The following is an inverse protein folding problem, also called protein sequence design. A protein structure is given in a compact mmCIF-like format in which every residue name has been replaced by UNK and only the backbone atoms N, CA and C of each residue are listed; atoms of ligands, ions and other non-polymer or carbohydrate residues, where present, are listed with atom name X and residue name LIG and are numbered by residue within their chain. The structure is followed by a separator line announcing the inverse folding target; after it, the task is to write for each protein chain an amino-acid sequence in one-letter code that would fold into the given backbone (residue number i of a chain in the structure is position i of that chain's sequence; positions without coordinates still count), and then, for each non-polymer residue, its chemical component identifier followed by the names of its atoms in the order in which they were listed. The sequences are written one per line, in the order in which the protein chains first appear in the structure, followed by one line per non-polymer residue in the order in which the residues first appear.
data_IF_682229316003
#
_entry.id   IF_682229316003
#
_cell.length_a   1.000
_cell.length_b   1.000
_cell.length_c   1.000
_cell.angle_alpha   90.00
_cell.angle_beta   90.00
_cell.angle_gamma   90.00
#
_symmetry.space_group_name_H-M   'P 1'
#
loop_
_entity.id
_entity.type
_entity.pdbx_description
1 polymer ?
#
# COMPACT_ATOMS: atom_id res chain seq x y z
N UNK A 1 -17.87 38.02 -31.71
CA UNK A 1 -17.15 36.91 -31.77
C UNK A 1 -17.02 36.47 -30.06
N UNK A 2 -17.51 34.88 -29.93
CA UNK A 2 -17.18 34.14 -28.94
C UNK A 2 -15.78 33.72 -28.87
N UNK A 3 -15.03 34.23 -28.30
CA UNK A 3 -14.13 33.52 -27.52
C UNK A 3 -14.12 32.28 -27.29
N UNK A 4 -13.97 31.15 -27.71
CA UNK A 4 -14.21 29.80 -27.32
C UNK A 4 -12.63 29.42 -25.88
N UNK A 5 -13.09 29.71 -25.07
CA UNK A 5 -11.51 29.32 -24.28
C UNK A 5 -11.41 27.93 -24.19
N UNK A 6 -10.48 28.04 -25.05
CA UNK A 6 -9.19 26.75 -24.89
C UNK A 6 -9.07 26.01 -23.43
N UNK A 7 -10.08 25.69 -22.36
CA UNK A 7 -9.48 25.51 -21.62
C UNK A 7 -9.19 23.88 -21.67
N UNK A 8 -7.66 23.50 -22.35
CA UNK A 8 -7.19 22.39 -22.45
C UNK A 8 -7.15 21.12 -21.36
N UNK A 9 -8.57 20.44 -21.69
CA UNK A 9 -8.40 19.46 -20.24
C UNK A 9 -7.23 18.75 -20.07
N UNK A 10 -6.86 19.23 -18.68
CA UNK A 10 -5.67 18.70 -18.24
C UNK A 10 -6.10 17.40 -17.65
N UNK A 11 -5.23 16.44 -18.27
CA UNK A 11 -5.67 14.73 -17.88
C UNK A 11 -5.89 14.74 -16.71
N UNK A 12 -7.60 14.70 -16.15
CA UNK A 12 -7.74 14.46 -14.54
C UNK A 12 -6.94 13.14 -13.98
N UNK A 13 -6.13 13.37 -12.87
CA UNK A 13 -5.72 12.72 -12.33
C UNK A 13 -6.32 11.97 -11.58
N UNK A 14 -5.94 10.18 -12.34
CA UNK A 14 -7.09 9.19 -11.67
C UNK A 14 -6.57 8.79 -10.41
N UNK A 15 -7.57 9.35 -9.04
CA UNK A 15 -7.05 9.16 -7.56
C UNK A 15 -7.61 7.61 -7.89
N UNK A 16 -7.33 7.19 -6.46
CA UNK A 16 -8.24 5.67 -5.72
C UNK A 16 -9.07 5.80 -5.08
N UNK A 17 -9.93 4.97 -6.23
CA UNK A 17 -11.52 3.85 -5.69
C UNK A 17 -11.85 4.56 -4.09
N UNK A 18 -12.61 4.31 -3.43
CA UNK A 18 -13.30 4.22 -2.00
C UNK A 18 -12.73 2.95 -1.73
N UNK A 19 -12.71 2.03 -2.86
CA UNK A 19 -12.46 0.52 -1.55
C UNK A 19 -11.12 0.45 -1.44
N UNK A 20 -9.80 1.33 -2.77
CA UNK A 20 -8.67 1.28 -2.35
C UNK A 20 -8.57 1.85 -1.45
N UNK A 21 -8.41 3.08 -1.07
CA UNK A 21 -8.67 3.72 0.36
C UNK A 21 -9.45 3.23 1.11
N UNK A 22 -10.12 1.91 1.46
CA UNK A 22 -10.42 1.26 2.47
C UNK A 22 -9.30 0.22 2.66
N UNK A 23 -9.23 -0.38 1.48
CA UNK A 23 -7.89 -0.88 1.68
C UNK A 23 -6.58 -0.31 2.33
N UNK A 24 -6.28 0.82 2.17
CA UNK A 24 -5.07 1.36 2.80
C UNK A 24 -5.44 2.13 3.81
N UNK A 25 -6.66 1.96 4.39
CA UNK A 25 -6.92 2.41 6.19
C UNK A 25 -6.87 1.21 6.64
N UNK A 26 -7.11 0.21 6.35
CA UNK A 26 -6.91 -1.37 6.65
C UNK A 26 -5.40 -1.70 6.92
N UNK A 27 -4.64 -1.40 5.95
CA UNK A 27 -3.14 -1.76 5.80
C UNK A 27 -2.54 -0.83 7.11
N UNK A 28 -3.22 0.60 7.06
CA UNK A 28 -2.37 1.58 7.75
C UNK A 28 -2.96 1.27 9.40
N UNK A 29 -3.97 0.63 9.59
CA UNK A 29 -4.19 -0.13 11.16
C UNK A 29 -3.29 -1.25 11.27
N UNK A 30 -3.23 -1.92 10.40
CA UNK A 30 -2.34 -3.02 10.31
C UNK A 30 -0.93 -3.05 10.54
N UNK A 31 -0.28 -1.63 9.85
CA UNK A 31 1.14 -1.37 10.25
C UNK A 31 1.00 -0.72 11.44
N UNK A 32 0.50 0.01 12.00
CA UNK A 32 0.26 0.76 13.30
C UNK A 32 0.56 -0.25 14.28
N UNK A 33 -0.42 -1.09 14.33
CA UNK A 33 -0.44 -2.61 15.25
C UNK A 33 1.10 -3.28 14.94
N UNK A 34 1.15 -3.44 14.45
CA UNK A 34 2.85 -4.26 13.86
C UNK A 34 3.54 -3.50 14.54
N UNK A 35 4.03 -2.42 14.36
CA UNK A 35 5.11 -1.25 14.47
C UNK A 35 4.94 -1.59 15.97
N UNK A 36 3.68 -0.89 16.81
CA UNK A 36 4.03 -1.10 18.00
C UNK A 36 3.85 -2.34 18.80
N UNK A 37 3.79 -3.36 18.36
CA UNK A 37 3.65 -5.13 18.91
C UNK A 37 5.03 -5.72 18.40
N UNK A 38 5.31 -5.62 17.68
CA UNK A 38 6.77 -6.29 17.27
C UNK A 38 7.67 -5.38 16.49
N UNK A 39 7.71 -4.04 16.09
CA UNK A 39 8.92 -3.05 15.76
C UNK A 39 9.53 -2.36 16.75
N UNK A 40 9.05 -1.70 18.03
CA UNK A 40 9.20 -1.21 18.96
C UNK A 40 9.96 -1.88 20.12
N UNK A 41 9.41 -3.54 20.54
CA UNK A 41 9.85 -4.00 20.99
C UNK A 41 11.45 -4.72 20.24
N UNK A 42 11.15 -4.96 18.85
CA UNK A 42 12.37 -5.58 18.12
C UNK A 42 13.59 -4.24 18.05
N UNK A 43 13.36 -3.03 18.03
CA UNK A 43 14.30 -2.35 17.85
C UNK A 43 15.07 -1.54 19.40
N UNK A 44 13.68 -1.68 20.70
CA UNK A 44 14.52 -1.59 21.49
C UNK A 44 15.65 -2.63 21.77
N UNK A 45 15.71 -3.78 21.72
CA UNK A 45 16.54 -4.77 22.00
C UNK A 45 17.76 -4.58 21.11
N UNK A 46 17.10 -4.68 19.96
CA UNK A 46 18.47 -4.52 18.55
C UNK A 46 18.08 -2.93 18.05
N UNK A 47 19.00 -1.78 18.31
CA UNK A 47 19.05 -0.78 17.43
C UNK A 47 19.25 -0.46 16.44
N UNK A 48 20.34 -1.27 16.05
CA UNK A 48 21.37 -1.35 14.87
C UNK A 48 20.16 -1.70 13.80
N UNK A 49 19.17 -2.02 13.92
CA UNK A 49 17.84 -2.35 12.99
C UNK A 49 17.16 -1.28 12.30
N UNK A 50 17.33 -0.26 12.98
CA UNK A 50 16.49 1.13 12.70
C UNK A 50 16.43 1.66 11.10
N UNK A 51 17.89 1.35 10.73
CA UNK A 51 18.05 1.70 8.95
C UNK A 51 17.08 0.87 8.43
N UNK A 52 17.08 -0.42 8.77
CA UNK A 52 16.01 -1.48 8.25
C UNK A 52 14.49 -1.14 8.44
N UNK A 53 14.13 -0.30 9.48
CA UNK A 53 13.00 0.00 9.04
C UNK A 53 12.50 0.80 8.61
N UNK A 54 13.58 1.60 8.28
CA UNK A 54 13.14 3.02 7.12
C UNK A 54 12.02 2.86 6.23
N UNK A 55 12.39 2.27 5.49
CA UNK A 55 11.82 1.97 4.45
C UNK A 55 9.95 1.73 4.42
N UNK A 56 10.06 1.36 5.55
CA UNK A 56 8.25 0.84 6.02
C UNK A 56 7.56 1.61 6.51
N UNK A 57 8.36 2.80 7.28
CA UNK A 57 8.13 4.13 8.05
C UNK A 57 8.27 5.00 6.86
N UNK A 58 8.39 5.00 5.40
CA UNK A 58 8.62 6.15 4.51
C UNK A 58 7.35 5.26 4.28
N UNK A 59 6.69 4.10 3.85
CA UNK A 59 5.49 3.81 3.33
C UNK A 59 4.29 4.23 4.60
N UNK A 60 4.63 3.44 5.09
CA UNK A 60 3.65 4.03 6.35
C UNK A 60 3.05 5.75 6.24
N UNK A 61 3.47 6.84 5.85
CA UNK A 61 3.75 7.89 5.31
C UNK A 61 2.77 8.00 4.35
N UNK A 62 3.25 7.50 3.06
CA UNK A 62 2.59 7.52 2.03
C UNK A 62 1.22 6.91 1.84
N UNK A 63 1.38 6.28 2.92
CA UNK A 63 -0.36 5.13 3.53
C UNK A 63 -1.43 6.39 3.46
N UNK A 64 -0.81 7.29 4.56
CA UNK A 64 -1.71 8.32 4.74
C UNK A 64 -2.69 9.31 3.66
N UNK A 65 -1.24 9.27 2.89
CA UNK A 65 -1.75 10.55 1.63
C UNK A 65 -2.61 9.40 1.12
N UNK A 66 -2.76 8.18 0.94
CA UNK A 66 -3.93 7.08 0.38
C UNK A 66 -4.91 7.22 0.69
N UNK A 67 -5.22 7.29 1.95
CA UNK A 67 -6.17 7.13 2.47
C UNK A 67 -6.90 8.42 2.34
N UNK A 68 -6.37 9.73 2.42
CA UNK A 68 -6.85 11.16 2.27
C UNK A 68 -7.09 11.15 0.53
N UNK A 69 -6.71 10.36 0.04
CA UNK A 69 -7.61 10.19 -1.54
C UNK A 69 -6.54 11.82 -2.51
N UNK A 70 -5.34 11.90 -1.25
CA UNK A 70 -4.45 12.71 -2.60
C UNK A 70 -3.57 12.45 -3.33
N UNK A 71 -3.50 11.12 -3.26
CA UNK A 71 -1.95 10.29 -3.89
C UNK A 71 -2.58 9.44 -4.87
N UNK A 72 -1.87 10.00 -6.52
CA UNK A 72 -2.89 9.12 -7.49
C UNK A 72 -2.13 7.60 -7.94
N UNK A 73 -3.16 7.60 -8.49
CA UNK A 73 -3.27 5.63 -8.93
C UNK A 73 -2.11 5.49 -8.95
N UNK A 74 -1.47 6.22 -10.09
CA UNK A 74 0.09 5.31 -10.40
C UNK A 74 0.78 5.22 -9.43
N UNK A 75 0.79 6.16 -8.55
CA UNK A 75 1.77 6.06 -7.53
C UNK A 75 1.34 5.26 -6.32
N UNK A 76 -0.11 5.44 -6.12
CA UNK A 76 -0.33 4.34 -5.06
C UNK A 76 -0.48 2.28 -5.60
N UNK A 77 -0.14 2.13 -6.66
CA UNK A 77 0.80 1.35 -7.33
C UNK A 77 1.63 0.83 -6.75
N UNK A 78 2.53 1.61 -7.25
CA UNK A 78 3.87 1.82 -6.55
C UNK A 78 4.00 1.40 -5.03
N UNK A 79 3.50 2.34 -4.34
CA UNK A 79 3.66 1.96 -2.67
C UNK A 79 2.97 0.58 -2.52
N UNK A 80 1.59 0.02 -3.23
CA UNK A 80 1.69 -1.50 -2.81
C UNK A 80 2.57 -2.33 -3.44
N UNK A 81 3.40 -2.17 -4.50
CA UNK A 81 4.14 -2.91 -4.86
C UNK A 81 5.33 -2.97 -3.47
N UNK A 82 6.18 -1.83 -3.35
CA UNK A 82 7.05 -1.39 -1.83
C UNK A 82 6.77 -2.21 -0.94
N UNK A 83 5.27 -2.09 -0.73
CA UNK A 83 4.20 -2.34 0.64
C UNK A 83 4.44 -3.95 0.36
N UNK A 84 4.54 -4.49 -0.44
CA UNK A 84 4.78 -6.17 -0.81
C UNK A 84 6.28 -6.53 -0.55
N UNK A 85 7.53 -6.06 -1.04
CA UNK A 85 8.40 -6.19 -0.77
C UNK A 85 8.86 -5.54 0.73
N UNK A 86 8.32 -4.52 1.24
CA UNK A 86 8.62 -4.43 2.65
C UNK A 86 8.27 -5.56 3.67
N UNK A 87 7.00 -6.18 3.31
CA UNK A 87 6.00 -7.16 3.94
C UNK A 87 7.24 -8.56 3.79
N UNK A 88 7.75 -8.51 2.70
CA UNK A 88 8.46 -9.63 2.67
C UNK A 88 10.17 -9.80 3.48
N UNK A 89 10.66 -8.47 3.57
CA UNK A 89 11.74 -7.96 4.22
C UNK A 89 11.87 -8.03 5.35
N UNK A 90 10.40 -7.52 6.09
CA UNK A 90 10.02 -7.64 7.19
C UNK A 90 10.12 -8.96 7.91
N UNK A 91 9.51 -9.91 7.24
CA UNK A 91 9.08 -11.14 7.56
C UNK A 91 11.03 -12.20 7.61
N UNK A 92 11.86 -11.52 6.57
CA UNK A 92 13.51 -12.03 6.75
C UNK A 92 13.99 -11.40 7.72
N UNK A 93 13.93 -10.02 8.12
CA UNK A 93 14.50 -9.90 8.74
C UNK A 93 13.66 -10.23 10.79
N UNK A 94 12.81 -10.66 10.62
CA UNK A 94 12.24 -10.97 12.22
C UNK A 94 12.76 -12.63 12.45
N UNK A 95 12.78 -13.23 11.53
CA UNK A 95 13.50 -14.66 11.04
C UNK A 95 14.92 -14.52 11.21
N UNK A 96 15.62 -13.98 10.84
CA UNK A 96 16.95 -13.70 10.75
C UNK A 96 17.72 -13.17 12.39
N UNK A 97 16.69 -12.37 13.29
CA UNK A 97 17.18 -12.19 14.14
C UNK A 97 16.48 -12.44 15.82
N UNK A 98 15.44 -12.73 15.31
CA UNK A 98 14.40 -13.59 16.79
C UNK A 98 14.62 -15.00 16.81
N UNK A 99 16.16 -15.26 17.34
CA UNK A 99 16.17 -16.86 17.62
C UNK A 99 15.23 -17.92 18.75
N UNK A 100 14.83 -16.96 19.85
CA UNK A 100 13.52 -18.00 20.47
C UNK A 100 12.17 -16.89 20.48
N UNK A 101 11.33 -16.64 19.48
CA UNK A 101 10.16 -15.91 19.74
C UNK A 101 9.08 -16.72 20.67
N UNK A 102 8.28 -15.87 20.94
CA UNK A 102 7.19 -16.10 21.66
C UNK A 102 5.86 -16.53 21.08
N UNK A 103 5.29 -18.08 21.54
CA UNK A 103 4.16 -18.37 20.91
C UNK A 103 3.19 -17.36 20.36
N UNK A 104 3.03 -16.14 21.54
CA UNK A 104 2.47 -14.83 20.93
C UNK A 104 2.56 -14.25 20.03
N UNK A 105 4.02 -13.85 19.94
CA UNK A 105 4.77 -13.30 18.61
C UNK A 105 5.07 -13.81 17.50
N UNK A 106 4.84 -15.61 17.45
CA UNK A 106 4.35 -16.39 16.38
C UNK A 106 3.33 -16.18 15.56
N UNK A 107 2.33 -16.13 16.70
CA UNK A 107 0.57 -16.02 16.01
C UNK A 107 0.33 -14.93 15.56
N UNK A 108 0.94 -13.78 16.05
CA UNK A 108 1.03 -12.34 15.64
C UNK A 108 1.49 -12.17 14.23
N UNK A 109 2.87 -12.73 14.43
CA UNK A 109 3.40 -12.57 13.06
C UNK A 109 2.75 -13.31 11.95
N UNK A 110 2.37 -14.21 12.03
CA UNK A 110 1.39 -15.14 10.82
C UNK A 110 -0.20 -14.63 10.71
N UNK A 111 -0.55 -13.76 12.22
CA UNK A 111 -2.01 -12.76 11.45
C UNK A 111 -1.49 -11.87 11.08
N UNK A 112 -0.35 -11.03 11.05
CA UNK A 112 0.01 -9.95 10.68
C UNK A 112 0.25 -9.96 9.07
N UNK A 113 1.03 -10.88 9.09
CA UNK A 113 2.17 -10.67 7.60
C UNK A 113 0.51 -11.61 6.60
N UNK A 114 0.12 -12.27 7.30
CA UNK A 114 -1.46 -12.81 6.36
C UNK A 114 -2.32 -11.57 5.63
N UNK A 115 -2.55 -10.92 6.78
CA UNK A 115 -3.90 -10.19 6.73
C UNK A 115 -2.83 -8.81 5.53
N UNK A 116 -1.49 -8.06 5.80
CA UNK A 116 -0.58 -7.63 5.00
C UNK A 116 -0.75 -8.09 3.92
N UNK A 117 -0.34 -9.56 3.51
CA UNK A 117 -0.14 -10.13 2.12
C UNK A 117 -1.55 -10.00 1.43
N UNK A 118 -2.41 -10.27 1.94
CA UNK A 118 -4.21 -10.46 1.39
C UNK A 118 -4.66 -9.20 1.09
N UNK A 119 -4.80 -7.80 2.14
CA UNK A 119 -4.71 -6.33 1.79
C UNK A 119 -3.96 -6.18 0.69
N UNK A 120 -2.51 -6.50 0.50
CA UNK A 120 -1.48 -5.93 -0.43
C UNK A 120 -2.26 -6.15 -2.09
N UNK A 121 -2.47 -7.71 -1.77
CA UNK A 121 -2.69 -8.66 -2.89
C UNK A 121 -4.44 -7.89 -3.82
N UNK A 122 -5.17 -7.82 -2.92
CA UNK A 122 -6.70 -7.15 -2.95
C UNK A 122 -6.39 -5.97 -3.64
N UNK A 123 -5.71 -5.00 -3.05
CA UNK A 123 -5.73 -3.73 -3.91
C UNK A 123 -4.75 -3.68 -5.15
N UNK A 124 -3.78 -4.51 -5.52
CA UNK A 124 -3.15 -4.32 -6.55
C UNK A 124 -4.08 -4.80 -7.31
N UNK A 125 -4.79 -5.54 -7.47
CA UNK A 125 -6.10 -6.65 -8.23
C UNK A 125 -7.38 -5.83 -8.11
N UNK A 126 -7.65 -4.63 -7.33
CA UNK A 126 -8.39 -3.74 -7.52
C UNK A 126 -8.09 -2.08 -8.85
N UNK A 127 -6.63 -1.99 -8.61
CA UNK A 127 -6.42 -1.33 -9.37
C UNK A 127 -6.20 -1.82 -10.68
N UNK A 128 -5.83 -3.38 -10.69
CA UNK A 128 -5.28 -3.99 -12.28
C UNK A 128 -6.67 -3.86 -12.76
N UNK A 129 -8.00 -4.84 -12.03
CA UNK A 129 -9.20 -4.68 -12.70
C UNK A 129 -10.12 -3.37 -13.20
N UNK A 130 -9.65 -2.07 -12.28
CA UNK A 130 -10.38 -1.31 -12.94
C UNK A 130 -9.59 -0.47 -13.91
N UNK A 131 -8.34 -0.45 -13.76
CA UNK A 131 -7.49 0.01 -15.48
C UNK A 131 -7.91 -1.28 -16.48
N UNK A 132 -8.70 -1.90 -16.37
CA UNK A 132 -8.82 -3.31 -17.62
C UNK A 132 -10.13 -2.78 -17.71
N UNK A 133 -11.02 -2.57 -16.91
CA UNK A 133 -12.64 -2.24 -17.26
C UNK A 133 -11.94 -0.61 -18.03
N UNK A 134 -11.31 0.34 -17.31
CA UNK A 134 -11.29 1.65 -18.18
C UNK A 134 -10.81 1.65 -19.88
N UNK A 135 -9.74 0.65 -19.55
CA UNK A 135 -9.47 0.14 -21.19
C UNK A 135 -10.54 -0.31 -22.06
N UNK A 136 -11.51 -1.47 -21.73
CA UNK A 136 -12.66 -2.22 -22.68
C UNK A 136 -13.29 -1.06 -23.42
N UNK A 137 -13.35 0.13 -21.66
CA UNK A 137 -14.80 1.15 -22.38
C UNK A 137 -14.07 2.17 -23.46
N UNK A 138 -13.08 2.79 -23.36
CA UNK A 138 -12.56 3.52 -24.30
C UNK A 138 -12.34 2.91 -25.65
N UNK A 139 -12.40 1.68 -25.58
CA UNK A 139 -12.08 0.90 -26.89
C UNK A 139 -13.76 0.73 -27.41
N UNK A 140 -14.33 0.18 -26.55
CA UNK A 140 -16.04 0.30 -27.18
C UNK A 140 -16.72 1.87 -27.46
N UNK A 141 -16.07 2.60 -26.64
CA UNK A 141 -16.52 4.17 -27.34
C UNK A 141 -15.79 4.64 -29.03
N UNK A 142 -14.00 3.94 -28.72
CA UNK A 142 -13.60 4.04 -30.09
C UNK A 142 -14.15 3.62 -31.51
N UNK A 143 -15.23 2.39 -30.66
CA UNK A 143 -15.89 1.61 -32.21
C UNK A 143 -16.80 2.13 -32.51
N UNK A 144 -17.40 2.73 -31.74
CA UNK A 144 -19.09 3.58 -31.69
C UNK A 144 -18.92 4.71 -31.84
N UNK A 145 -17.89 5.85 -32.39
CA UNK A 145 -17.75 6.92 -33.06
C UNK A 145 -17.41 6.52 -34.35
#
# INVERSE_FOLDING_TARGET
MPTRSHSALLPEVKRLSTLGRALAALQLVKETLTVVLLGLPLLVQQPVLVPAVLPGLVLYLYRWGMVLGQVPRRVARVVWVLTLLDEVWGLIIYHSVVNEPTARQLRYLTWSYGLGLTFTVAALAEIYLGQRRERRHLRALLRAA
#
